data_IF_168731115831
#
_entry.id   IF_168731115831
#
_cell.length_a   1.000
_cell.length_b   1.000
_cell.length_c   1.000
_cell.angle_alpha   90.00
_cell.angle_beta   90.00
_cell.angle_gamma   90.00
#
_symmetry.space_group_name_H-M   'P 1'
#
loop_
_entity.id
_entity.type
_entity.pdbx_description
1 polymer ?
#
# COMPACT_ATOMS: atom_id res chain seq x y z
N UNK A 1 -9.77 2.78 9.55
CA UNK A 1 -8.72 3.11 8.52
C UNK A 1 -9.04 2.06 7.62
N UNK A 2 -9.43 3.01 5.98
CA UNK A 2 -9.58 2.12 5.09
C UNK A 2 -8.91 2.11 4.01
N UNK A 3 -8.00 1.21 3.38
CA UNK A 3 -7.50 1.39 1.94
C UNK A 3 -7.90 0.49 0.52
N UNK A 4 -8.28 1.23 -0.34
CA UNK A 4 -8.75 1.06 -1.65
C UNK A 4 -7.63 1.10 -2.62
N UNK A 5 -7.94 -0.73 -3.11
CA UNK A 5 -6.56 -0.39 -4.33
C UNK A 5 -7.66 -0.24 -5.55
N UNK A 6 -6.64 0.16 -6.68
CA UNK A 6 -7.52 0.56 -8.19
C UNK A 6 -6.53 0.78 -8.68
N UNK A 7 -6.06 -0.24 -8.92
CA UNK A 7 -4.83 -0.38 -10.52
C UNK A 7 -5.62 0.26 -11.31
N UNK A 8 -4.68 0.93 -11.95
CA UNK A 8 -4.60 1.21 -13.61
C UNK A 8 -4.29 0.69 -15.19
N UNK A 9 -4.45 0.50 -16.32
CA UNK A 9 -3.56 0.06 -17.37
C UNK A 9 -4.34 0.13 -17.98
N UNK A 10 -3.43 0.66 -18.87
CA UNK A 10 -4.32 0.77 -20.64
C UNK A 10 -4.61 -0.13 -21.06
N UNK A 11 -6.04 -0.54 -21.71
CA UNK A 11 -6.14 -1.68 -22.09
C UNK A 11 -5.50 -2.00 -23.83
N UNK A 12 -5.51 -3.50 -23.51
CA UNK A 12 -4.58 -4.25 -24.53
C UNK A 12 -4.84 -3.65 -26.15
N UNK A 13 -3.94 -2.97 -27.03
CA UNK A 13 -4.10 -2.70 -28.14
C UNK A 13 -3.62 -3.69 -29.15
N UNK A 14 -5.09 -3.97 -29.90
CA UNK A 14 -4.48 -5.25 -31.30
C UNK A 14 -3.70 -4.58 -31.90
N UNK A 15 -2.80 -5.27 -32.67
CA UNK A 15 -2.07 -4.93 -33.94
C UNK A 15 -2.24 -5.63 -34.75
N UNK A 16 -3.19 -5.56 -36.31
CA UNK A 16 -3.44 -6.68 -37.21
C UNK A 16 -2.22 -6.63 -38.42
N UNK A 17 -2.33 -7.90 -38.65
CA UNK A 17 -1.49 -7.80 -40.18
C UNK A 17 -2.21 -8.83 -41.07
N UNK A 18 -1.96 -8.99 -42.52
CA UNK A 18 -3.11 -9.72 -43.32
C UNK A 18 -4.47 -9.48 -42.78
N UNK A 19 -5.10 -8.99 -42.48
CA UNK A 19 -6.55 -9.02 -41.33
C UNK A 19 -6.80 -9.93 -40.26
N UNK A 20 -5.21 -10.37 -39.55
CA UNK A 20 -5.30 -10.84 -38.96
C UNK A 20 -4.72 -10.35 -37.48
N UNK A 21 -5.66 -10.72 -36.14
CA UNK A 21 -4.41 -9.94 -34.79
C UNK A 21 -2.96 -10.62 -34.91
N UNK A 22 -1.95 -10.20 -34.79
CA UNK A 22 -1.00 -10.17 -35.22
C UNK A 22 -0.36 -10.29 -33.34
N UNK A 23 -0.56 -9.24 -33.27
CA UNK A 23 0.02 -8.83 -31.60
C UNK A 23 -0.73 -8.57 -31.20
N UNK A 24 -0.80 -8.22 -29.14
CA UNK A 24 -1.62 -7.32 -28.45
C UNK A 24 -0.41 -6.60 -27.62
N UNK A 25 -0.56 -5.60 -27.58
CA UNK A 25 0.38 -4.14 -27.06
C UNK A 25 -0.45 -4.28 -25.84
N UNK A 26 0.64 -4.49 -24.44
CA UNK A 26 -0.05 -4.35 -22.85
C UNK A 26 0.20 -3.46 -22.45
N UNK A 27 0.27 -2.40 -22.22
CA UNK A 27 1.04 -1.49 -21.21
C UNK A 27 1.32 -1.73 -19.95
N UNK A 28 2.42 -1.10 -19.04
CA UNK A 28 2.27 -1.36 -17.75
C UNK A 28 1.52 -0.97 -16.70
N UNK A 29 0.70 -1.78 -15.56
CA UNK A 29 0.36 -1.15 -14.51
C UNK A 29 0.44 -0.63 -13.71
N UNK A 30 -0.48 0.54 -13.70
CA UNK A 30 0.07 1.41 -11.97
C UNK A 30 -0.17 1.01 -11.22
N UNK A 31 -0.40 0.58 -10.04
CA UNK A 31 -0.84 0.42 -9.16
C UNK A 31 -1.00 1.65 -8.34
N UNK A 32 -2.46 2.08 -8.03
CA UNK A 32 -2.53 3.34 -7.08
C UNK A 32 -3.83 2.86 -6.68
N UNK A 33 -4.41 3.67 -5.51
CA UNK A 33 -5.30 3.61 -4.32
C UNK A 33 -5.72 5.20 -3.82
N UNK A 34 -6.49 4.77 -2.54
CA UNK A 34 -6.86 5.63 -1.49
C UNK A 34 -6.98 5.42 -0.15
N UNK A 35 -6.44 6.20 0.57
CA UNK A 35 -6.74 5.57 2.06
C UNK A 35 -7.27 6.66 2.79
N UNK A 36 -8.02 5.72 3.59
CA UNK A 36 -9.21 6.91 4.29
C UNK A 36 -8.83 6.31 5.90
N UNK A 37 -8.60 7.57 6.80
CA UNK A 37 -8.86 7.55 7.90
C UNK A 37 -9.33 9.01 8.90
N UNK A 38 -9.36 8.70 10.17
CA UNK A 38 -10.20 9.52 10.75
C UNK A 38 -8.84 10.86 11.53
N UNK A 39 -8.11 9.83 11.80
CA UNK A 39 -6.71 10.65 12.34
C UNK A 39 -5.22 9.97 11.35
N UNK A 40 -4.31 10.91 11.50
CA UNK A 40 -2.83 10.37 10.92
C UNK A 40 -2.00 10.94 11.72
N UNK A 41 -0.79 10.36 11.93
CA UNK A 41 0.71 10.34 12.75
C UNK A 41 0.81 11.95 12.00
N UNK A 42 1.66 12.49 13.16
CA UNK A 42 2.73 13.76 12.40
C UNK A 42 3.35 13.46 11.63
N UNK A 43 4.09 12.48 11.36
CA UNK A 43 5.27 12.06 10.26
C UNK A 43 4.76 12.34 9.25
N UNK A 44 3.10 11.50 9.22
CA UNK A 44 2.78 11.67 7.59
C UNK A 44 2.45 12.96 7.12
N UNK A 45 2.44 14.42 7.62
CA UNK A 45 2.34 15.87 7.54
C UNK A 45 3.22 15.79 6.57
N UNK A 46 4.42 15.57 6.45
CA UNK A 46 5.59 15.74 5.20
C UNK A 46 4.96 14.96 3.77
N UNK A 47 4.50 13.83 3.68
CA UNK A 47 4.03 12.76 3.09
C UNK A 47 2.24 14.11 2.26
N UNK A 48 1.74 14.67 2.97
CA UNK A 48 0.81 15.47 2.60
C UNK A 48 0.94 16.51 2.12
N UNK A 49 2.19 17.12 2.15
CA UNK A 49 2.65 18.06 1.82
C UNK A 49 2.75 19.31 2.49
N UNK A 50 2.84 19.02 3.69
CA UNK A 50 2.92 20.28 4.76
C UNK A 50 4.31 19.87 5.34
N UNK A 51 4.82 20.95 6.17
CA UNK A 51 6.20 20.60 6.78
C UNK A 51 6.15 21.97 7.70
N UNK A 52 6.67 21.28 9.18
CA UNK A 52 6.37 21.80 10.51
C UNK A 52 7.92 23.24 10.50
N UNK A 53 7.57 24.27 10.27
CA UNK A 53 8.27 25.85 10.48
C UNK A 53 9.02 25.58 11.85
N UNK A 54 8.18 25.63 12.55
CA UNK A 54 8.39 25.58 14.26
C UNK A 54 7.76 24.59 14.91
N UNK A 55 7.44 24.61 16.27
CA UNK A 55 6.53 23.85 17.48
C UNK A 55 5.37 24.24 17.13
N UNK A 56 4.22 23.46 16.32
CA UNK A 56 3.26 23.95 15.71
C UNK A 56 2.52 24.58 14.93
N UNK A 57 3.90 25.18 14.15
CA UNK A 57 3.45 26.15 12.67
C UNK A 57 4.15 25.17 11.67
N UNK A 58 2.39 24.76 10.84
CA UNK A 58 2.38 24.09 9.85
C UNK A 58 2.80 24.65 8.27
N UNK A 59 3.28 25.07 7.55
CA UNK A 59 3.31 25.53 6.18
C UNK A 59 2.64 23.94 5.09
N UNK A 60 1.71 24.61 4.56
CA UNK A 60 1.50 23.74 3.60
C UNK A 60 2.10 23.84 2.13
N UNK A 61 1.84 22.85 1.20
CA UNK A 61 1.87 23.43 -0.14
C UNK A 61 3.54 23.43 -0.23
N UNK A 62 4.31 22.42 0.52
CA UNK A 62 5.33 21.64 0.44
C UNK A 62 5.52 20.80 -0.52
N UNK A 63 6.38 20.08 -1.17
CA UNK A 63 6.94 18.56 -1.72
C UNK A 63 6.56 17.63 -0.86
N UNK A 64 5.66 16.99 -1.49
CA UNK A 64 5.28 15.57 -0.70
C UNK A 64 6.55 14.39 -0.99
N UNK A 65 6.51 13.73 0.31
CA UNK A 65 7.24 12.66 0.54
C UNK A 65 6.77 11.63 0.12
N UNK A 66 7.44 10.34 -0.52
CA UNK A 66 7.20 9.13 -0.72
C UNK A 66 7.27 8.40 0.70
N UNK A 67 6.10 7.35 1.05
CA UNK A 67 6.05 6.55 2.06
C UNK A 67 5.60 4.91 1.30
N UNK A 68 5.75 4.36 2.69
CA UNK A 68 5.34 2.88 2.52
C UNK A 68 4.35 2.61 3.56
N UNK A 69 3.46 1.68 3.45
CA UNK A 69 2.69 1.12 4.27
C UNK A 69 2.27 -0.51 4.44
N UNK A 70 2.04 -0.81 5.56
CA UNK A 70 1.54 -2.56 4.98
C UNK A 70 0.31 -2.18 6.46
N UNK A 71 -0.50 -2.99 5.83
CA UNK A 71 -1.93 -3.58 6.30
C UNK A 71 -2.18 -5.01 6.14
N UNK A 72 -3.10 -5.24 7.22
CA UNK A 72 -3.83 -6.99 7.23
C UNK A 72 -5.15 -6.59 6.62
N UNK A 73 -5.50 -7.93 6.25
CA UNK A 73 -7.02 -8.34 5.59
C UNK A 73 -7.04 -9.60 6.66
N UNK A 74 -8.28 -9.69 7.15
CA UNK A 74 -8.59 -10.94 7.81
C UNK A 74 -9.33 -11.80 6.52
N UNK A 75 -9.24 -12.97 6.54
CA UNK A 75 -9.40 -13.95 5.88
C UNK A 75 -10.18 -15.28 6.13
N UNK A 76 -11.83 -15.67 5.93
CA UNK A 76 -12.34 -16.54 6.42
C UNK A 76 -13.11 -17.15 5.21
N UNK A 77 -13.44 -18.51 6.00
CA UNK A 77 -13.91 -19.23 5.24
C UNK A 77 -15.37 -20.25 5.87
N UNK A 78 -16.25 -21.02 5.33
CA UNK A 78 -17.57 -21.36 5.63
C UNK A 78 -17.08 -22.31 6.65
N UNK A 79 -16.17 -23.01 6.73
CA UNK A 79 -15.89 -23.84 7.93
C UNK A 79 -14.81 -23.26 9.44
N UNK A 80 -14.09 -22.67 9.42
CA UNK A 80 -13.16 -22.17 10.24
C UNK A 80 -13.44 -20.61 10.86
N UNK A 81 -14.53 -19.84 9.84
CA UNK A 81 -14.42 -18.60 10.07
C UNK A 81 -13.33 -17.51 9.83
N UNK A 82 -13.15 -16.67 10.88
CA UNK A 82 -12.62 -15.92 10.77
C UNK A 82 -10.88 -16.12 11.03
N UNK A 83 -10.94 -17.48 11.69
CA UNK A 83 -9.74 -18.24 12.20
C UNK A 83 -8.74 -18.80 10.74
N UNK A 84 -9.48 -18.38 9.70
CA UNK A 84 -9.18 -19.51 8.32
C UNK A 84 -7.89 -18.71 7.94
N UNK A 85 -7.16 -17.54 8.38
CA UNK A 85 -6.15 -16.32 7.74
C UNK A 85 -6.09 -15.47 7.95
N UNK A 86 -5.24 -14.60 7.83
CA UNK A 86 -4.80 -13.62 7.17
C UNK A 86 -3.85 -12.53 5.57
N UNK A 87 -4.25 -12.14 5.65
CA UNK A 87 -3.18 -11.47 4.35
C UNK A 87 -2.64 -9.93 4.99
N UNK A 88 -1.28 -9.93 4.39
CA UNK A 88 -0.44 -9.22 4.58
C UNK A 88 -0.23 -8.11 3.07
N UNK A 89 -0.64 -6.86 3.06
CA UNK A 89 -0.92 -6.11 2.00
C UNK A 89 0.82 -5.26 2.05
N UNK A 90 1.75 -4.76 1.52
CA UNK A 90 2.48 -4.20 1.24
C UNK A 90 2.57 -3.20 0.24
N UNK A 91 2.27 -2.28 0.68
CA UNK A 91 2.97 -1.24 -0.62
C UNK A 91 3.99 -0.39 -0.64
N UNK A 92 4.98 -0.11 -1.82
CA UNK A 92 5.79 0.34 -1.62
C UNK A 92 5.71 1.72 -2.32
N UNK A 93 6.68 2.79 -1.95
CA UNK A 93 6.83 3.60 -3.09
C UNK A 93 5.71 4.99 -3.17
N UNK A 94 4.66 4.86 -2.23
CA UNK A 94 3.49 5.40 -2.34
C UNK A 94 4.03 7.04 -2.22
N UNK A 95 3.24 8.02 -3.27
CA UNK A 95 3.02 9.31 -3.03
C UNK A 95 1.93 9.77 -2.86
N UNK A 96 1.20 10.69 -1.90
CA UNK A 96 -0.18 11.15 -2.40
C UNK A 96 0.02 12.61 -2.81
N UNK A 97 -1.59 12.34 -3.71
CA UNK A 97 -1.67 13.58 -4.20
C UNK A 97 -2.77 14.31 -3.55
N UNK A 98 -2.77 15.80 -3.87
CA UNK A 98 -3.51 17.02 -2.83
C UNK A 98 -5.52 16.07 -2.80
N UNK A 99 -5.55 15.64 -2.01
CA UNK A 99 -6.95 16.12 -1.51
C UNK A 99 -7.79 17.23 -0.81
N UNK A 100 -9.43 17.07 -1.02
CA UNK A 100 -10.32 18.06 -0.28
C UNK A 100 -9.90 17.23 0.84
N UNK A 101 -10.12 18.62 1.65
CA UNK A 101 -10.21 18.91 3.48
C UNK A 101 -11.66 19.75 3.70
N UNK A 102 -13.06 18.83 4.08
CA UNK A 102 -13.77 19.73 4.50
C UNK A 102 -13.59 19.82 5.95
N UNK A 103 -13.89 21.27 6.28
CA UNK A 103 -14.71 21.05 7.67
C UNK A 103 -15.50 22.01 8.24
N UNK A 104 -16.50 21.53 8.50
CA UNK A 104 -17.68 21.71 9.17
C UNK A 104 -17.92 22.24 10.75
N UNK A 105 -19.05 22.55 10.69
CA UNK A 105 -19.48 23.70 12.16
C UNK A 105 -20.06 21.75 12.89
N UNK A 106 -20.03 22.28 14.07
CA UNK A 106 -20.58 20.96 14.52
C UNK A 106 -22.04 21.48 14.76
N UNK A 107 -22.87 21.00 14.36
CA UNK A 107 -24.58 20.49 14.86
C UNK A 107 -24.89 19.72 15.71
N UNK A 108 -26.35 19.29 15.36
CA UNK A 108 -26.80 18.70 16.36
C UNK A 108 -26.62 17.17 16.19
N UNK A 109 -26.18 16.61 15.21
CA UNK A 109 -25.87 15.48 14.71
C UNK A 109 -24.14 15.33 14.13
N UNK A 110 -22.99 15.66 15.32
CA UNK A 110 -21.70 15.51 15.08
C UNK A 110 -21.35 14.12 14.42
N UNK A 111 -20.78 14.78 13.19
CA UNK A 111 -19.86 13.78 12.19
C UNK A 111 -18.50 13.43 12.42
N UNK A 112 -17.85 12.71 12.51
CA UNK A 112 -16.45 12.66 12.27
C UNK A 112 -15.88 13.09 11.05
N UNK A 113 -14.84 14.07 11.10
CA UNK A 113 -13.93 14.79 9.82
C UNK A 113 -13.50 13.06 9.33
N UNK A 114 -13.71 12.92 8.20
CA UNK A 114 -12.54 11.89 7.13
C UNK A 114 -11.92 12.36 6.89
N UNK A 115 -10.44 11.64 6.58
CA UNK A 115 -9.21 12.51 5.32
C UNK A 115 -9.53 11.23 4.36
N UNK A 116 -9.43 11.81 3.34
CA UNK A 116 -9.18 10.61 1.91
C UNK A 116 -8.02 11.04 1.54
N UNK A 117 -7.21 10.41 0.65
CA UNK A 117 -6.17 10.52 0.09
C UNK A 117 -6.03 9.88 -0.75
N UNK A 118 -5.53 10.11 -2.02
CA UNK A 118 -5.31 9.09 -3.59
C UNK A 118 -3.85 9.31 -3.06
N UNK A 119 -3.57 7.92 -3.33
CA UNK A 119 -2.01 7.73 -3.85
C UNK A 119 -1.74 6.88 -5.44
N UNK A 120 -0.63 7.30 -5.67
CA UNK A 120 -0.14 6.52 -6.55
C UNK A 120 1.47 6.16 -6.30
N UNK A 121 1.97 5.00 -7.22
CA UNK A 121 3.03 4.58 -6.40
C UNK A 121 4.54 4.18 -7.70
N UNK A 122 5.40 4.38 -7.38
CA UNK A 122 6.38 4.03 -8.04
C UNK A 122 6.71 2.64 -8.17
N UNK A 123 6.84 1.33 -8.82
CA UNK A 123 7.31 0.38 -8.67
C UNK A 123 9.09 0.19 -8.82
N UNK A 124 9.04 -0.76 -7.76
CA UNK A 124 10.60 -0.92 -7.31
C UNK A 124 11.08 -2.27 -7.96
N UNK A 125 12.17 -2.41 -8.21
CA UNK A 125 13.17 -3.30 -9.16
C UNK A 125 12.88 -5.01 -8.00
N UNK A 126 12.61 -5.54 -8.26
CA UNK A 126 13.00 -7.16 -8.01
C UNK A 126 14.13 -7.60 -8.68
N UNK A 127 15.33 -8.06 -7.69
CA UNK A 127 16.44 -8.90 -8.08
C UNK A 127 16.14 -10.44 -8.79
N UNK A 128 15.07 -10.79 -8.29
CA UNK A 128 14.89 -12.27 -7.87
C UNK A 128 14.28 -12.57 -9.64
N UNK A 129 14.75 -13.41 -10.11
CA UNK A 129 14.68 -13.74 -11.56
C UNK A 129 13.02 -13.93 -12.36
N UNK A 130 12.15 -13.30 -13.25
CA UNK A 130 11.10 -13.82 -13.95
C UNK A 130 10.26 -12.77 -13.41
N UNK A 131 10.05 -11.82 -12.29
CA UNK A 131 9.77 -11.01 -11.60
C UNK A 131 9.83 -9.78 -12.62
N UNK A 132 8.79 -8.81 -12.92
CA UNK A 132 8.43 -7.49 -13.07
C UNK A 132 8.81 -6.52 -12.08
N UNK A 133 9.34 -5.13 -11.99
CA UNK A 133 8.88 -4.56 -10.68
C UNK A 133 7.81 -4.07 -10.55
N UNK A 134 7.53 -4.15 -9.12
CA UNK A 134 6.24 -4.06 -8.60
C UNK A 134 6.41 -3.30 -7.22
N UNK A 135 5.24 -2.31 -7.08
CA UNK A 135 4.80 -1.87 -5.80
C UNK A 135 4.08 -2.14 -4.72
N UNK A 136 3.21 -3.36 -5.31
CA UNK A 136 2.73 -4.26 -4.13
C UNK A 136 2.93 -5.75 -3.93
N UNK A 137 2.58 -6.06 -2.53
CA UNK A 137 2.87 -7.38 -2.29
C UNK A 137 2.32 -7.41 -1.35
N UNK A 138 1.13 -9.04 -1.04
CA UNK A 138 0.73 -9.74 -0.63
C UNK A 138 1.31 -11.00 -0.01
N UNK A 139 1.07 -11.20 1.14
CA UNK A 139 1.52 -12.19 1.79
C UNK A 139 0.48 -13.20 2.14
N UNK A 140 -0.28 -14.24 2.02
CA UNK A 140 -0.97 -14.98 2.68
C UNK A 140 -0.79 -15.91 4.08
N UNK A 141 -1.21 -15.59 4.84
CA UNK A 141 -1.05 -17.14 5.95
C UNK A 141 -0.89 -18.69 5.70
N UNK A 142 -2.21 -18.18 4.83
CA UNK A 142 -2.63 -19.80 4.28
C UNK A 142 -2.01 -20.94 3.66
N UNK A 143 -0.64 -19.77 3.24
CA UNK A 143 -0.18 -20.65 2.37
C UNK A 143 1.40 -20.60 2.53
N UNK A 144 1.91 -19.89 3.57
CA UNK A 144 3.50 -19.83 4.08
C UNK A 144 3.06 -21.12 5.87
N UNK A 145 4.15 -20.87 6.32
CA UNK A 145 4.60 -21.49 7.19
C UNK A 145 4.00 -20.51 8.33
N UNK A 146 3.48 -21.08 9.08
CA UNK A 146 3.53 -19.65 10.34
C UNK A 146 4.21 -18.81 10.99
N UNK A 147 5.09 -19.70 11.35
CA UNK A 147 6.73 -19.49 11.71
C UNK A 147 7.47 -18.37 10.95
N UNK A 148 7.05 -18.21 9.82
CA UNK A 148 7.76 -17.39 8.61
C UNK A 148 7.07 -16.22 8.50
N UNK A 149 5.36 -16.34 8.22
CA UNK A 149 4.40 -15.42 8.75
C UNK A 149 4.58 -14.64 9.65
N UNK A 150 4.89 -15.17 10.89
CA UNK A 150 5.11 -14.77 12.48
C UNK A 150 6.64 -13.73 12.17
N UNK A 151 7.33 -14.22 11.75
CA UNK A 151 8.58 -13.48 11.15
C UNK A 151 8.42 -11.86 10.26
N UNK A 152 7.60 -12.43 9.42
CA UNK A 152 7.30 -10.70 8.67
C UNK A 152 6.33 -9.79 9.79
N UNK A 153 5.75 -10.62 10.61
CA UNK A 153 4.42 -9.41 11.01
C UNK A 153 5.78 -8.72 12.41
N UNK A 154 6.66 -9.67 12.81
CA UNK A 154 7.65 -9.26 13.90
C UNK A 154 8.20 -8.09 13.04
N UNK A 155 8.71 -8.57 11.70
CA UNK A 155 9.77 -7.41 11.18
C UNK A 155 9.40 -6.19 10.91
N UNK A 156 7.61 -6.01 10.60
CA UNK A 156 7.01 -4.79 10.01
C UNK A 156 6.17 -4.01 10.98
N UNK A 157 5.98 -4.83 12.29
CA UNK A 157 5.35 -4.65 13.25
C UNK A 157 5.88 -4.07 14.34
N UNK A 158 7.58 -4.49 14.33
CA UNK A 158 8.28 -4.43 15.49
C UNK A 158 7.74 -5.60 17.01
N UNK A 159 8.48 -5.61 17.73
CA UNK A 159 8.68 -6.04 18.90
C UNK A 159 8.80 -5.72 19.89
N UNK A 160 8.80 -6.18 21.14
CA UNK A 160 9.68 -5.28 22.33
C UNK A 160 10.78 -5.45 22.35
N UNK A 161 12.04 -5.97 21.68
CA UNK A 161 12.99 -5.82 21.51
C UNK A 161 13.83 -5.33 20.24
N UNK A 162 13.22 -5.34 19.13
CA UNK A 162 13.24 -4.86 17.91
C UNK A 162 12.48 -3.93 17.22
N UNK A 163 12.84 -2.93 16.74
CA UNK A 163 12.18 -1.80 16.31
C UNK A 163 11.17 -2.69 15.14
N UNK A 164 10.46 -1.95 14.36
CA UNK A 164 9.41 -2.10 13.31
C UNK A 164 10.70 -1.70 11.82
N UNK A 165 10.57 -2.42 10.73
CA UNK A 165 11.54 -2.20 9.87
C UNK A 165 10.35 -2.70 8.67
N UNK A 166 11.15 -1.94 7.56
CA UNK A 166 10.46 -2.26 5.95
C UNK A 166 11.53 -2.95 5.34
N UNK A 167 10.66 -4.40 5.34
CA UNK A 167 11.58 -5.18 4.73
C UNK A 167 11.60 -4.44 3.04
N UNK A 168 12.58 -5.18 2.12
CA UNK A 168 12.73 -5.10 0.46
C UNK A 168 11.81 -6.29 0.04
N UNK A 169 11.72 -6.03 -1.23
CA UNK A 169 10.78 -7.03 -1.73
C UNK A 169 11.83 -8.41 -1.79
N UNK A 170 12.85 -8.41 -2.38
CA UNK A 170 13.70 -9.05 -2.22
C UNK A 170 14.51 -9.90 -0.85
N UNK A 171 13.98 -9.27 0.25
CA UNK A 171 14.38 -9.56 1.46
C UNK A 171 13.00 -10.62 1.78
N UNK A 172 11.89 -9.69 1.49
CA UNK A 172 10.12 -10.83 1.71
C UNK A 172 10.71 -12.00 1.33
N UNK A 173 11.07 -12.24 -0.25
CA UNK A 173 10.84 -13.34 -0.97
C UNK A 173 12.24 -14.43 -0.41
N UNK A 174 13.21 -13.81 0.24
CA UNK A 174 14.21 -14.79 0.91
C UNK A 174 13.98 -15.37 2.33
N UNK A 175 13.19 -14.26 2.90
CA UNK A 175 12.44 -14.98 3.93
C UNK A 175 11.41 -15.94 3.62
N UNK A 176 10.61 -15.91 2.55
CA UNK A 176 9.71 -17.23 2.69
C UNK A 176 10.36 -17.90 1.94
N UNK A 177 11.42 -18.01 1.16
CA UNK A 177 11.81 -19.09 0.42
C UNK A 177 13.31 -19.76 0.89
N UNK A 178 13.99 -19.43 1.99
CA UNK A 178 14.39 -19.80 2.89
C UNK A 178 14.10 -21.01 3.53
N UNK A 179 14.75 -22.19 3.37
CA UNK A 179 14.78 -23.49 3.82
C UNK A 179 14.17 -23.62 5.49
#
# INVERSE_FOLDING_TARGET
MGVTQSPDGAEPTPLYADNIKYLELTSMENFKGSIEAYTYPDEFAECDGSKEAAPGLFVGQQSRAQFAMAYSTIVGNDTLGEAYGEKIHIIYAAKVSPSERAHKTINDSPEAMTFSWDFSTTPQQIAAAGFKPSAYICVDSSKIAAAKFKAIQDLLYGTAEAASDLPTIDELITLVTAA
#
